data_IF_503225812475
#
_entry.id   IF_503225812475
#
_cell.length_a   1.000
_cell.length_b   1.000
_cell.length_c   1.000
_cell.angle_alpha   90.00
_cell.angle_beta   90.00
_cell.angle_gamma   90.00
#
_symmetry.space_group_name_H-M   'P 1'
#
loop_
_entity.id
_entity.type
_entity.pdbx_description
1 polymer ?
#
# COMPACT_ATOMS: atom_id res chain seq x y z
N UNK A 1 -12.74 -6.84 -9.96
CA UNK A 1 -13.35 -5.74 -9.20
C UNK A 1 -11.95 -5.08 -8.83
N UNK A 2 -11.19 -3.71 -9.18
CA UNK A 2 -10.18 -3.37 -8.95
C UNK A 2 -9.78 -2.32 -7.71
N UNK A 3 -8.77 -3.01 -7.04
CA UNK A 3 -8.72 -2.15 -5.90
C UNK A 3 -7.93 -1.10 -5.75
N UNK A 4 -8.72 0.35 -5.25
CA UNK A 4 -8.30 0.90 -5.18
C UNK A 4 -7.14 1.36 -4.06
N UNK A 5 -6.09 1.77 -4.76
CA UNK A 5 -5.08 2.03 -3.68
C UNK A 5 -5.25 3.27 -2.87
N UNK A 6 -4.95 2.97 -1.99
CA UNK A 6 -5.15 4.44 -0.41
C UNK A 6 -4.17 4.59 -0.02
N UNK A 7 -3.63 6.34 0.00
CA UNK A 7 -2.15 6.32 0.94
C UNK A 7 -3.00 7.04 2.61
N UNK A 8 -2.20 6.34 3.45
CA UNK A 8 -2.72 6.57 4.79
C UNK A 8 -1.97 7.38 5.39
N UNK A 9 -2.55 8.39 5.75
CA UNK A 9 -1.92 9.80 6.09
C UNK A 9 -1.17 9.90 7.32
N UNK A 10 -1.79 8.85 8.54
CA UNK A 10 -2.03 8.72 9.70
C UNK A 10 -1.96 7.34 10.08
N UNK A 11 -1.27 7.09 11.13
CA UNK A 11 -0.87 5.45 11.73
C UNK A 11 -1.96 5.02 11.33
N UNK A 12 -2.45 3.80 10.45
CA UNK A 12 -3.82 2.93 10.12
C UNK A 12 -4.09 2.60 11.70
N UNK A 13 -4.72 2.67 12.47
CA UNK A 13 -4.93 2.18 13.17
C UNK A 13 -6.28 0.91 12.36
N UNK A 14 -5.74 0.20 12.24
CA UNK A 14 -6.03 -1.75 11.86
C UNK A 14 -7.25 -1.46 12.56
N UNK A 15 -8.40 -1.10 12.80
CA UNK A 15 -9.68 -1.41 13.78
C UNK A 15 -10.92 -1.28 13.07
N UNK A 16 -11.51 -2.15 12.33
CA UNK A 16 -12.78 -2.09 12.03
C UNK A 16 -13.02 -1.43 11.04
N UNK A 17 -11.98 -1.77 9.68
CA UNK A 17 -12.46 -1.76 8.22
C UNK A 17 -13.84 -2.89 8.03
N UNK A 18 -14.61 -2.42 7.59
CA UNK A 18 -15.97 -3.93 7.53
C UNK A 18 -15.35 -4.20 5.91
N UNK A 19 -14.28 -4.24 6.03
CA UNK A 19 -13.98 -4.15 4.32
C UNK A 19 -13.55 -6.33 4.81
N UNK A 20 -13.64 -7.15 3.55
CA UNK A 20 -13.92 -8.90 3.44
C UNK A 20 -12.00 -8.84 3.30
N UNK A 21 -10.99 -8.18 2.73
CA UNK A 21 -10.23 -8.38 2.32
C UNK A 21 -9.42 -7.29 1.79
N UNK A 22 -8.43 -7.28 2.72
CA UNK A 22 -7.33 -5.59 2.52
C UNK A 22 -5.63 -6.68 2.23
N UNK A 23 -5.16 -5.66 1.45
CA UNK A 23 -3.92 -5.67 1.20
C UNK A 23 -3.26 -4.55 1.59
N UNK A 24 -2.13 -4.45 2.38
CA UNK A 24 -1.46 -3.51 3.05
C UNK A 24 0.14 -4.02 2.55
N UNK A 25 1.04 -2.51 2.30
CA UNK A 25 2.45 -2.58 1.72
C UNK A 25 2.91 -1.44 2.77
N UNK A 26 3.48 -1.70 3.68
CA UNK A 26 3.91 -1.48 4.72
C UNK A 26 5.43 -1.82 5.26
N UNK A 27 6.56 -1.28 5.65
CA UNK A 27 7.68 -1.86 6.08
C UNK A 27 7.46 -2.86 7.69
N UNK A 28 6.52 -2.20 7.76
CA UNK A 28 6.31 -3.27 9.54
C UNK A 28 5.17 -4.26 9.53
N UNK A 29 5.41 -5.39 10.05
CA UNK A 29 4.61 -6.40 9.56
C UNK A 29 3.08 -5.88 10.61
N UNK A 30 1.99 -5.81 10.22
CA UNK A 30 0.92 -5.15 11.32
C UNK A 30 0.35 -6.70 11.96
N UNK A 31 -0.35 -6.25 13.25
CA UNK A 31 -0.89 -7.44 13.48
C UNK A 31 -1.78 -8.36 12.68
N UNK A 32 -1.64 -10.08 12.77
CA UNK A 32 -1.93 -10.70 12.53
C UNK A 32 -3.56 -10.36 11.85
N UNK A 33 -4.39 -10.64 10.85
CA UNK A 33 -6.00 -11.06 10.93
C UNK A 33 -6.82 -11.16 9.95
N UNK A 34 -7.77 -12.40 10.10
CA UNK A 34 -8.25 -12.73 8.63
C UNK A 34 -8.22 -11.88 7.72
N UNK A 35 -8.29 -12.10 6.47
CA UNK A 35 -8.19 -10.96 5.44
C UNK A 35 -7.13 -10.21 5.22
N UNK A 36 -6.53 -10.16 6.01
CA UNK A 36 -4.97 -9.00 5.99
C UNK A 36 -3.95 -9.66 4.62
N UNK A 37 -3.61 -9.47 4.12
CA UNK A 37 -2.60 -9.85 2.76
C UNK A 37 -1.60 -8.25 3.29
N UNK A 38 -0.07 -8.96 4.02
CA UNK A 38 0.60 -7.66 3.91
C UNK A 38 2.05 -8.58 3.09
N UNK A 39 2.21 -6.82 2.61
CA UNK A 39 4.05 -6.83 2.10
C UNK A 39 5.03 -6.31 2.64
N UNK A 40 5.99 -6.31 2.66
CA UNK A 40 7.21 -5.30 3.02
C UNK A 40 7.34 -4.58 2.10
N UNK A 41 7.29 -3.16 2.81
CA UNK A 41 7.71 -2.32 1.65
C UNK A 41 9.05 -1.85 2.06
N UNK A 42 10.12 -1.78 1.44
CA UNK A 42 11.59 -1.75 0.94
C UNK A 42 11.61 0.05 1.79
N UNK A 43 12.74 0.21 2.53
CA UNK A 43 13.28 1.30 3.26
C UNK A 43 13.83 2.14 2.38
N UNK A 44 14.38 1.71 1.68
CA UNK A 44 14.89 2.66 0.71
C UNK A 44 14.16 2.72 -0.75
N UNK A 45 14.66 4.36 -0.66
CA UNK A 45 12.87 5.33 -1.72
C UNK A 45 13.23 4.19 -3.67
N UNK A 46 14.66 4.08 -3.57
CA UNK A 46 14.83 3.75 -4.73
C UNK A 46 14.00 2.40 -5.34
N UNK A 47 14.22 1.35 -4.14
CA UNK A 47 13.53 0.15 -4.56
C UNK A 47 12.71 0.22 -4.12
N UNK A 48 11.85 0.56 -3.40
CA UNK A 48 10.23 1.47 -3.33
C UNK A 48 9.55 1.66 -4.62
N UNK A 49 10.34 2.39 -5.16
CA UNK A 49 9.99 3.24 -6.30
C UNK A 49 9.31 2.23 -7.51
N UNK A 50 11.01 1.05 -7.84
CA UNK A 50 10.98 0.01 -8.63
C UNK A 50 9.98 -0.61 -8.48
N UNK A 51 9.38 -1.36 -6.80
CA UNK A 51 9.05 -2.58 -6.89
C UNK A 51 7.34 -2.05 -6.66
N UNK A 52 6.78 -0.68 -6.58
CA UNK A 52 5.75 0.22 -6.45
C UNK A 52 4.39 -0.62 -6.85
N UNK A 53 4.79 -0.80 -8.30
CA UNK A 53 3.97 -0.94 -9.42
C UNK A 53 3.38 -2.75 -9.46
N UNK A 54 4.84 -3.64 -9.77
CA UNK A 54 4.79 -5.07 -9.24
C UNK A 54 4.17 -5.33 -7.86
N UNK A 55 4.70 -4.83 -6.91
CA UNK A 55 3.62 -5.00 -5.57
C UNK A 55 2.18 -4.88 -5.67
N UNK A 56 1.86 -3.43 -5.77
CA UNK A 56 0.24 -3.29 -6.17
C UNK A 56 -0.51 -4.23 -7.17
N UNK A 57 0.09 -4.65 -7.96
CA UNK A 57 -0.31 -5.57 -9.48
C UNK A 57 -0.60 -6.92 -8.18
N UNK A 58 0.54 -7.30 -7.70
CA UNK A 58 0.47 -8.68 -7.09
C UNK A 58 -0.84 -8.49 -6.02
N UNK A 59 -0.56 -7.34 -5.14
CA UNK A 59 -1.63 -7.27 -3.90
C UNK A 59 -2.92 -7.08 -4.99
N UNK A 60 -3.42 -6.53 -5.69
CA UNK A 60 -4.57 -6.63 -6.96
C UNK A 60 -5.04 -8.03 -7.10
N UNK A 61 -3.82 -8.51 -7.75
CA UNK A 61 -4.60 -10.36 -7.85
C UNK A 61 -5.01 -10.97 -7.01
N UNK A 62 -4.90 -10.40 -5.84
CA UNK A 62 -5.17 -11.63 -4.63
C UNK A 62 -7.23 -10.91 -4.66
N UNK A 63 -7.16 -10.19 -4.93
CA UNK A 63 -9.02 -10.30 -5.07
C UNK A 63 -9.22 -9.00 -4.17
N UNK A 64 -8.19 -8.24 -3.52
CA UNK A 64 -9.10 -7.05 -1.80
C UNK A 64 -9.81 -6.54 -2.35
N UNK A 65 -10.73 -5.93 -1.89
CA UNK A 65 -11.58 -4.54 -1.61
C UNK A 65 -10.66 -3.56 -1.50
N UNK A 66 -9.61 -3.44 -1.01
CA UNK A 66 -8.55 -2.22 -0.86
C UNK A 66 -7.18 -2.34 -0.73
N UNK A 67 -6.40 -1.66 -1.25
CA UNK A 67 -4.49 -1.67 -0.77
C UNK A 67 -4.49 -0.34 -0.46
N UNK A 68 -4.15 -0.61 1.02
CA UNK A 68 -3.76 0.14 1.59
C UNK A 68 -2.02 0.34 1.81
N UNK A 69 -1.62 1.45 1.61
CA UNK A 69 -0.22 2.16 1.82
C UNK A 69 0.30 2.89 2.45
N UNK A 70 1.29 2.49 3.22
CA UNK A 70 1.95 3.42 4.17
C UNK A 70 2.54 4.47 3.71
N UNK A 71 2.22 6.02 4.13
CA UNK A 71 2.59 6.95 3.28
C UNK A 71 4.30 6.98 3.07
N UNK A 72 5.22 7.14 2.37
CA UNK A 72 6.50 7.17 2.63
C UNK A 72 7.05 8.74 3.00
N UNK A 73 8.11 8.69 3.78
CA UNK A 73 8.41 10.05 4.43
C UNK A 73 8.38 11.03 3.30
N UNK A 74 8.02 12.42 3.96
CA UNK A 74 8.03 13.59 2.93
C UNK A 74 9.64 14.18 2.74
N UNK A 75 10.15 13.68 2.13
CA UNK A 75 11.55 13.63 1.67
C UNK A 75 12.04 13.83 0.13
N UNK A 76 12.43 14.31 -0.25
CA UNK A 76 13.09 14.46 -1.75
C UNK A 76 13.47 13.01 -2.57
N UNK A 77 14.13 12.03 -1.62
CA UNK A 77 14.27 10.69 -2.27
C UNK A 77 13.08 10.07 -2.53
N UNK A 78 11.76 10.52 -2.00
CA UNK A 78 10.85 9.55 -2.04
C UNK A 78 9.75 10.43 -2.95
N UNK A 79 9.86 10.86 -3.43
CA UNK A 79 9.03 12.18 -4.60
C UNK A 79 8.57 11.76 -5.39
N UNK A 80 9.36 10.52 -5.34
CA UNK A 80 9.43 9.75 -6.91
C UNK A 80 8.26 8.39 -6.65
N UNK A 81 8.22 7.94 -5.43
CA UNK A 81 7.39 6.79 -4.99
C UNK A 81 6.26 7.77 -4.98
N UNK A 82 6.09 9.08 -4.12
CA UNK A 82 5.08 10.11 -3.93
C UNK A 82 3.68 10.17 -5.43
N UNK A 83 5.48 10.27 -5.95
CA UNK A 83 4.19 10.82 -7.71
C UNK A 83 3.11 9.49 -8.11
N UNK A 84 4.25 8.35 -8.13
CA UNK A 84 3.50 7.20 -8.27
C UNK A 84 2.00 6.73 -7.76
N UNK A 85 2.31 6.75 -7.00
CA UNK A 85 1.24 6.33 -5.49
C UNK A 85 0.56 7.22 -5.72
N UNK A 86 0.56 8.62 -6.14
CA UNK A 86 -0.83 9.62 -6.52
C UNK A 86 -1.56 9.10 -8.23
N UNK A 87 -0.61 8.56 -8.57
CA UNK A 87 -0.90 7.74 -9.83
C UNK A 87 -1.74 7.14 -9.94
N UNK A 88 -1.84 5.94 -9.15
CA UNK A 88 -1.99 4.37 -8.92
C UNK A 88 -3.10 4.83 -8.45
N UNK A 89 -3.46 5.81 -7.54
CA UNK A 89 -4.44 6.04 -6.71
C UNK A 89 -5.95 7.03 -7.80
N UNK A 90 -5.41 7.51 -8.55
CA UNK A 90 -6.58 8.24 -9.48
C UNK A 90 -6.25 7.23 -11.01
N UNK A 91 -5.66 5.99 -10.88
CA UNK A 91 -6.20 5.04 -11.88
C UNK A 91 -7.26 4.26 -11.73
N UNK A 92 -7.51 4.14 -10.67
CA UNK A 92 -7.95 3.12 -9.60
C UNK A 92 -9.90 3.13 -9.96
#
# INVERSE_FOLDING_TARGET
>A
QRATALSAAQTPVIDGLPMGRIAVWRPEPPPEQPGLFWRCQPTEAALAARHLYDTLHQLDALGVDAILVEQPPVEPAWRAVQDRLQRAAAAG
#
